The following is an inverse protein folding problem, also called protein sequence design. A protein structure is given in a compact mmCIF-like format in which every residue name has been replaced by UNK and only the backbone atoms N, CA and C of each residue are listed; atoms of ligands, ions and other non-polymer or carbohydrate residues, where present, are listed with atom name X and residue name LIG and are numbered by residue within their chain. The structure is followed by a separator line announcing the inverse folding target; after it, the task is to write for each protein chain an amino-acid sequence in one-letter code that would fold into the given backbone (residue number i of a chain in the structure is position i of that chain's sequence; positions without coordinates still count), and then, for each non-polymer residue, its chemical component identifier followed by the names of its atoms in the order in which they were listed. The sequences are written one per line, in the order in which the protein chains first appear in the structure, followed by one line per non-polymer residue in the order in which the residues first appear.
data_IF_647199680919
#
_entry.id   IF_647199680919
#
_cell.length_a   1.000
_cell.length_b   1.000
_cell.length_c   1.000
_cell.angle_alpha   90.00
_cell.angle_beta   90.00
_cell.angle_gamma   90.00
#
_symmetry.space_group_name_H-M   'P 1'
#
loop_
_entity.id
_entity.type
_entity.pdbx_description
1 polymer ?
#
# COMPACT_ATOMS: atom_id res chain seq x y z
N UNK A 1 -23.81 15.80 -30.51
CA UNK A 1 -23.57 14.73 -29.38
C UNK A 1 -21.91 14.40 -29.36
N UNK A 2 -21.14 14.96 -28.80
CA UNK A 2 -19.84 14.76 -28.92
C UNK A 2 -19.15 13.72 -28.18
N UNK A 3 -18.96 12.82 -28.88
CA UNK A 3 -18.08 11.29 -27.99
C UNK A 3 -16.91 11.49 -27.22
N UNK A 4 -17.09 11.60 -26.09
CA UNK A 4 -15.93 11.66 -24.83
C UNK A 4 -15.61 10.24 -25.31
N UNK A 5 -14.17 9.91 -26.43
CA UNK A 5 -13.31 9.55 -26.85
C UNK A 5 -12.28 9.44 -25.41
N UNK A 6 -12.19 8.60 -24.16
CA UNK A 6 -10.86 8.36 -23.34
C UNK A 6 -10.13 8.03 -23.91
N UNK A 7 -8.66 8.95 -24.36
CA UNK A 7 -7.91 8.38 -24.71
C UNK A 7 -7.35 6.86 -24.60
N UNK A 8 -6.70 5.85 -25.12
CA UNK A 8 -5.68 4.82 -24.77
C UNK A 8 -5.14 5.28 -23.48
N UNK A 9 -5.56 4.32 -22.43
CA UNK A 9 -4.89 4.51 -20.94
C UNK A 9 -3.50 3.77 -21.75
N UNK A 10 -2.66 4.88 -21.43
CA UNK A 10 -0.72 4.62 -21.96
C UNK A 10 -0.54 3.30 -20.95
N UNK A 11 -0.23 2.53 -20.88
CA UNK A 11 0.47 1.47 -19.87
C UNK A 11 1.36 2.00 -19.10
N UNK A 12 1.35 2.34 -17.85
CA UNK A 12 2.21 2.88 -16.75
C UNK A 12 4.17 2.38 -16.87
N UNK A 13 4.89 2.48 -16.64
CA UNK A 13 5.95 1.99 -16.50
C UNK A 13 6.98 2.01 -17.42
N UNK A 14 6.84 2.30 -18.83
CA UNK A 14 8.27 2.99 -19.32
C UNK A 14 9.06 4.03 -18.75
N UNK A 15 9.92 4.45 -19.29
CA UNK A 15 11.23 5.51 -18.71
C UNK A 15 10.59 6.78 -18.55
N UNK A 16 9.07 7.24 -19.36
CA UNK A 16 8.66 7.94 -19.85
C UNK A 16 7.57 8.76 -18.62
N UNK A 17 7.39 7.73 -17.87
CA UNK A 17 6.53 7.24 -16.93
C UNK A 17 7.14 7.92 -15.59
N UNK A 18 8.33 7.07 -15.55
CA UNK A 18 9.39 7.04 -14.28
C UNK A 18 9.93 8.86 -14.50
N UNK A 19 9.77 9.89 -15.24
CA UNK A 19 9.98 10.86 -15.69
C UNK A 19 8.83 11.70 -15.31
N UNK A 20 7.90 11.45 -15.86
CA UNK A 20 6.35 11.91 -15.36
C UNK A 20 6.13 11.59 -13.66
N UNK A 21 6.18 10.56 -13.15
CA UNK A 21 6.44 10.90 -11.52
C UNK A 21 7.07 11.25 -11.10
N UNK A 22 8.63 11.38 -11.22
CA UNK A 22 9.56 12.42 -10.63
C UNK A 22 9.17 14.18 -11.04
N UNK A 23 8.69 14.49 -12.48
CA UNK A 23 8.42 15.50 -12.25
C UNK A 23 7.07 15.89 -11.53
N UNK A 24 6.08 15.04 -11.22
CA UNK A 24 4.97 14.75 -10.39
C UNK A 24 5.30 15.60 -9.09
N UNK A 25 5.99 14.45 -8.52
CA UNK A 25 6.82 14.77 -7.05
C UNK A 25 7.35 16.09 -7.01
N UNK A 26 8.30 16.44 -7.59
CA UNK A 26 9.05 17.54 -7.80
C UNK A 26 7.91 18.90 -7.52
N UNK A 27 7.04 19.18 -8.45
CA UNK A 27 6.08 20.09 -8.69
C UNK A 27 5.20 19.96 -7.19
N UNK A 28 4.74 18.47 -6.66
CA UNK A 28 4.11 19.00 -5.55
C UNK A 28 4.62 19.13 -4.10
N UNK A 29 6.23 19.03 -3.80
CA UNK A 29 6.79 19.59 -2.99
C UNK A 29 6.73 21.12 -3.32
N UNK A 30 6.78 21.96 -4.62
CA UNK A 30 6.92 23.18 -4.54
C UNK A 30 5.66 23.44 -4.07
N UNK A 31 4.41 23.02 -4.48
CA UNK A 31 3.19 23.75 -4.51
C UNK A 31 3.09 23.08 -3.08
N UNK A 32 3.46 22.69 -1.77
CA UNK A 32 3.41 22.37 -0.80
C UNK A 32 4.36 23.14 0.31
N UNK A 33 4.79 24.03 -0.54
CA UNK A 33 5.61 24.63 0.20
C UNK A 33 6.88 24.70 1.29
N UNK A 34 7.31 22.95 0.61
CA UNK A 34 8.44 22.90 1.36
C UNK A 34 9.69 23.79 0.87
N UNK A 35 10.92 23.25 2.51
CA UNK A 35 12.03 24.45 1.76
C UNK A 35 13.22 23.64 0.40
N UNK A 36 13.59 24.50 -0.15
CA UNK A 36 14.65 23.75 -1.02
C UNK A 36 15.46 22.60 -0.28
N UNK A 37 16.14 22.94 0.84
CA UNK A 37 16.67 21.77 1.39
C UNK A 37 15.71 20.13 1.45
N UNK A 38 14.33 20.24 2.26
CA UNK A 38 13.31 19.66 2.20
C UNK A 38 13.06 18.71 0.69
N UNK A 39 12.92 19.71 -0.09
CA UNK A 39 13.02 19.29 -1.16
C UNK A 39 13.84 18.28 -1.90
N UNK A 40 15.16 18.81 -2.04
CA UNK A 40 16.28 17.56 -2.33
C UNK A 40 15.92 16.05 -1.57
N UNK A 41 16.01 16.56 -0.16
CA UNK A 41 16.35 15.39 0.08
C UNK A 41 15.10 14.68 0.20
N UNK A 42 13.69 14.58 0.13
CA UNK A 42 12.76 14.24 -0.13
C UNK A 42 12.72 13.33 -1.48
N UNK A 43 12.99 14.42 -2.43
CA UNK A 43 13.50 13.85 -3.66
C UNK A 43 14.70 12.86 -4.17
N UNK A 44 15.36 13.46 -3.69
CA UNK A 44 16.69 12.05 -3.28
C UNK A 44 15.99 10.89 -2.83
N UNK A 45 14.96 10.69 -1.47
CA UNK A 45 14.54 9.65 -1.36
C UNK A 45 13.98 8.67 -2.14
N UNK A 46 13.23 9.84 -3.16
CA UNK A 46 11.90 9.09 -3.85
C UNK A 46 12.46 8.26 -5.03
N UNK A 47 13.65 8.95 -5.39
CA UNK A 47 14.71 8.54 -6.99
C UNK A 47 15.21 7.37 -6.58
N UNK A 48 15.51 7.26 -5.65
CA UNK A 48 16.53 6.30 -4.82
C UNK A 48 15.98 5.17 -4.48
N UNK A 49 14.94 5.42 -3.52
CA UNK A 49 14.05 4.22 -3.06
C UNK A 49 12.66 3.79 -3.48
N UNK A 50 12.05 4.42 -4.29
CA UNK A 50 10.80 4.20 -4.93
C UNK A 50 10.38 4.17 -6.51
N UNK A 51 11.05 4.80 -6.98
CA UNK A 51 10.63 5.57 -8.56
C UNK A 51 11.21 4.38 -8.91
N UNK A 52 12.54 3.26 -9.00
CA UNK A 52 12.78 1.81 -9.46
C UNK A 52 12.16 1.02 -9.49
N UNK A 53 10.62 1.26 -8.41
CA UNK A 53 9.69 0.17 -8.38
C UNK A 53 8.47 0.88 -8.86
N UNK A 54 8.41 2.05 -9.56
CA UNK A 54 7.29 2.29 -10.43
C UNK A 54 6.94 1.71 -11.66
N UNK A 55 7.00 0.58 -11.91
CA UNK A 55 6.51 -0.22 -13.04
C UNK A 55 5.64 -0.83 -13.14
N UNK A 56 5.41 -0.96 -14.52
CA UNK A 56 4.14 -1.42 -14.62
C UNK A 56 4.58 -2.95 -15.44
N UNK A 57 4.03 -4.07 -14.73
CA UNK A 57 4.16 -5.28 -15.57
C UNK A 57 3.19 -6.03 -16.25
N UNK A 58 3.13 -6.91 -17.57
CA UNK A 58 1.83 -7.88 -18.14
C UNK A 58 1.00 -8.07 -17.21
N UNK A 59 2.04 -8.96 -16.60
CA UNK A 59 0.94 -9.97 -15.46
C UNK A 59 0.51 -9.35 -13.94
N UNK A 60 0.57 -8.17 -13.72
CA UNK A 60 0.35 -7.76 -12.75
C UNK A 60 -0.64 -5.81 -13.57
N UNK A 61 -1.64 -5.51 -12.45
CA UNK A 61 -2.11 -4.16 -12.74
C UNK A 61 -2.65 -3.61 -11.53
N UNK A 62 -1.90 -3.26 -11.07
CA UNK A 62 -2.36 -2.38 -9.45
C UNK A 62 -4.02 -1.84 -9.39
N UNK A 63 -4.62 -2.27 -8.56
CA UNK A 63 -5.95 -1.51 -8.19
C UNK A 63 -5.97 -0.12 -7.19
N UNK A 64 -4.78 0.28 -7.11
CA UNK A 64 -4.29 1.60 -6.38
C UNK A 64 -5.51 2.50 -6.88
N UNK A 65 -5.17 2.82 -8.28
CA UNK A 65 -6.04 3.76 -8.78
C UNK A 65 -6.55 3.31 -9.68
N UNK A 66 -7.72 4.82 -10.34
CA UNK A 66 -8.64 3.99 -11.33
C UNK A 66 -7.83 3.73 -12.91
N UNK A 67 -6.78 4.14 -13.29
CA UNK A 67 -6.11 3.70 -14.02
C UNK A 67 -5.27 2.56 -13.87
N UNK A 68 -4.73 1.82 -13.59
CA UNK A 68 -3.88 0.59 -12.97
C UNK A 68 -2.34 1.31 -12.91
N UNK A 69 -2.13 2.67 -12.24
CA UNK A 69 -1.16 3.10 -11.88
C UNK A 69 -0.58 2.50 -10.13
N UNK A 70 0.69 1.88 -10.53
CA UNK A 70 0.98 1.79 -8.54
C UNK A 70 1.37 2.82 -7.96
N UNK A 71 1.15 4.22 -8.48
CA UNK A 71 1.17 5.65 -7.26
C UNK A 71 0.77 6.43 -7.42
N UNK A 72 0.23 6.98 -6.42
CA UNK A 72 -0.92 8.13 -5.95
C UNK A 72 -0.15 8.92 -4.99
N UNK A 73 0.03 10.16 -5.56
CA UNK A 73 0.21 11.12 -4.26
C UNK A 73 -0.89 11.80 -3.96
N UNK A 74 -1.16 12.54 -2.69
CA UNK A 74 -1.95 12.94 -1.96
C UNK A 74 -1.72 14.55 -1.20
N UNK A 75 -2.70 15.59 -1.11
CA UNK A 75 -2.02 16.65 -0.17
C UNK A 75 -2.87 16.46 0.82
N UNK A 76 -2.15 16.44 1.87
CA UNK A 76 -2.78 16.41 3.45
C UNK A 76 -3.42 18.19 3.71
N UNK A 77 -4.35 19.17 4.22
CA UNK A 77 -4.75 20.13 4.04
C UNK A 77 -5.20 20.57 5.42
N UNK A 78 -4.25 20.95 6.00
CA UNK A 78 -5.06 21.04 7.55
C UNK A 78 -4.72 22.69 8.02
N UNK A 79 -5.57 23.70 8.71
CA UNK A 79 -4.86 25.11 9.42
C UNK A 79 -3.92 25.76 8.41
N UNK A 80 -4.50 25.44 7.19
CA UNK A 80 -3.68 26.38 6.26
C UNK A 80 -2.24 25.91 5.98
N UNK A 81 -2.28 24.58 5.91
CA UNK A 81 -0.71 24.24 5.72
C UNK A 81 -0.94 22.84 4.74
N UNK A 82 -0.14 22.98 3.92
CA UNK A 82 -0.56 21.43 3.34
C UNK A 82 1.14 20.84 2.95
N UNK A 83 0.80 19.42 3.57
CA UNK A 83 2.39 18.40 3.58
C UNK A 83 1.29 17.50 2.69
N UNK A 84 2.32 16.75 2.10
CA UNK A 84 2.64 16.08 0.96
C UNK A 84 2.48 14.56 1.22
N UNK A 85 1.67 13.79 0.91
CA UNK A 85 1.80 12.33 0.99
C UNK A 85 1.77 11.55 -0.54
N UNK A 86 2.53 10.55 -0.17
CA UNK A 86 2.35 9.80 -1.43
C UNK A 86 2.33 7.70 -1.19
N UNK A 87 1.59 7.19 -1.82
CA UNK A 87 1.71 6.02 -1.38
C UNK A 87 1.74 5.16 -2.87
N UNK A 88 2.43 4.06 -2.93
CA UNK A 88 2.73 3.13 -3.99
C UNK A 88 2.54 1.44 -3.65
N UNK A 89 1.88 0.99 -4.78
CA UNK A 89 1.82 -0.58 -4.33
C UNK A 89 3.77 -1.37 -5.01
N UNK A 90 4.17 -2.08 -4.33
CA UNK A 90 6.04 -2.52 -4.88
C UNK A 90 5.10 -3.61 -5.50
N UNK A 91 5.26 -3.62 -6.74
CA UNK A 91 5.00 -4.38 -7.76
C UNK A 91 7.14 -5.21 -8.36
N UNK A 92 6.62 -6.22 -8.38
CA UNK A 92 7.84 -7.39 -9.23
C UNK A 92 7.87 -7.42 -10.59
N UNK A 93 9.19 -7.64 -10.93
CA UNK A 93 8.56 -8.19 -12.29
C UNK A 93 8.07 -9.77 -12.50
N UNK A 94 7.95 -10.51 -11.06
CA UNK A 94 7.15 -12.20 -11.13
C UNK A 94 6.29 -11.69 -10.64
N UNK A 95 5.65 -10.67 -10.23
CA UNK A 95 3.96 -10.20 -9.70
C UNK A 95 3.32 -11.36 -10.60
N UNK A 96 2.30 -11.81 -9.93
CA UNK A 96 0.75 -12.69 -10.63
C UNK A 96 1.61 -13.88 -11.50
N UNK A 97 2.69 -14.24 -11.39
CA UNK A 97 3.61 -15.71 -11.67
C UNK A 97 3.17 -16.47 -10.60
N UNK A 98 3.65 -17.58 -10.91
CA UNK A 98 3.27 -18.85 -10.08
C UNK A 98 4.12 -18.99 -8.81
N UNK A 99 6.00 -17.53 -9.08
CA UNK A 99 6.24 -17.49 -7.93
C UNK A 99 6.21 -16.28 -7.03
N UNK A 100 4.69 -15.99 -7.28
CA UNK A 100 4.91 -14.40 -6.59
C UNK A 100 3.40 -14.02 -7.03
N UNK A 101 2.23 -15.03 -7.08
CA UNK A 101 0.96 -15.27 -7.57
C UNK A 101 0.40 -13.52 -7.53
N UNK A 102 0.61 -12.76 -6.00
CA UNK A 102 -0.41 -12.14 -4.89
C UNK A 102 0.56 -10.66 -5.14
N UNK A 103 1.52 -10.61 -5.58
CA UNK A 103 2.18 -9.35 -5.60
C UNK A 103 3.25 -8.98 -3.97
N UNK A 104 3.19 -10.27 -3.68
CA UNK A 104 3.43 -10.01 -2.10
C UNK A 104 5.21 -10.05 -1.70
N UNK A 105 6.28 -10.48 -2.39
CA UNK A 105 7.66 -10.36 -2.22
C UNK A 105 8.06 -9.34 -2.46
N UNK A 106 7.99 -8.52 -3.38
CA UNK A 106 8.32 -7.50 -2.94
C UNK A 106 8.00 -6.25 -2.15
N UNK A 107 7.04 -6.34 -1.29
CA UNK A 107 6.65 -5.31 -0.23
C UNK A 107 7.24 -5.80 0.86
N UNK A 108 7.89 -7.44 1.27
CA UNK A 108 8.30 -8.14 2.51
C UNK A 108 9.78 -7.47 2.14
N UNK A 109 10.13 -7.30 1.25
CA UNK A 109 11.42 -7.27 0.72
C UNK A 109 12.01 -5.57 1.38
N UNK A 110 10.88 -5.34 0.80
CA UNK A 110 11.31 -3.61 1.30
C UNK A 110 11.10 -2.93 2.96
N UNK A 111 10.09 -3.95 3.47
CA UNK A 111 9.76 -3.39 4.66
C UNK A 111 10.84 -3.59 5.32
N UNK A 112 12.01 -4.42 5.16
CA UNK A 112 12.87 -5.16 5.62
C UNK A 112 14.31 -4.21 5.45
N UNK A 113 13.94 -3.59 4.14
CA UNK A 113 15.22 -2.70 3.84
C UNK A 113 14.95 -1.25 4.59
N UNK A 114 13.24 -0.67 4.83
CA UNK A 114 12.98 0.08 5.45
C UNK A 114 13.19 0.65 7.01
N UNK A 115 12.77 -0.93 7.40
CA UNK A 115 13.57 -1.37 8.84
C UNK A 115 14.47 -0.69 9.40
N UNK A 116 16.08 -0.60 8.06
CA UNK A 116 17.47 -0.34 8.54
C UNK A 116 17.42 1.08 7.89
N UNK A 117 16.90 2.23 7.90
CA UNK A 117 16.48 3.06 7.13
C UNK A 117 16.51 4.42 8.45
N UNK A 118 17.08 5.28 8.78
CA UNK A 118 17.09 6.30 10.02
C UNK A 118 16.35 7.56 9.51
N UNK A 119 15.81 7.50 8.28
CA UNK A 119 15.06 8.37 7.36
C UNK A 119 13.27 8.09 8.39
N UNK A 120 12.94 7.03 8.98
CA UNK A 120 11.76 6.58 9.36
C UNK A 120 12.06 6.19 10.92
N UNK A 121 12.01 7.80 11.32
CA UNK A 121 11.96 7.64 12.90
C UNK A 121 11.07 6.95 13.92
N UNK A 122 11.90 6.18 14.68
CA UNK A 122 11.13 5.26 15.19
C UNK A 122 10.44 4.11 14.56
N UNK A 123 10.56 3.70 13.85
CA UNK A 123 10.18 2.98 12.66
C UNK A 123 10.51 0.98 13.32
N UNK A 124 9.75 0.33 13.93
CA UNK A 124 10.01 -1.02 14.28
C UNK A 124 9.31 -1.60 12.96
N UNK A 125 9.83 -3.13 12.70
CA UNK A 125 8.99 -4.06 12.28
C UNK A 125 7.70 -4.93 12.58
N UNK A 126 7.41 -4.91 13.74
CA UNK A 126 6.89 -5.73 14.71
C UNK A 126 5.66 -6.00 14.13
N UNK A 127 4.59 -4.64 14.14
CA UNK A 127 3.55 -4.83 13.83
C UNK A 127 3.59 -5.32 11.66
N UNK A 128 4.47 -5.05 11.16
CA UNK A 128 4.51 -5.13 9.72
C UNK A 128 4.50 -7.29 9.70
N UNK A 129 5.62 -7.58 10.59
CA UNK A 129 5.71 -8.53 10.79
C UNK A 129 4.33 -9.66 11.51
N UNK A 130 4.02 -8.92 12.29
CA UNK A 130 2.99 -9.87 12.82
C UNK A 130 1.45 -9.91 11.13
N UNK A 131 1.40 -8.93 11.19
CA UNK A 131 -0.29 -8.57 9.98
C UNK A 131 0.28 -9.35 8.88
N UNK A 132 1.89 -9.49 8.19
CA UNK A 132 2.04 -10.33 7.07
C UNK A 132 1.67 -11.65 7.84
N UNK A 133 2.39 -12.55 8.96
CA UNK A 133 2.12 -13.80 9.32
C UNK A 133 0.61 -13.88 9.37
N UNK A 134 -0.49 -13.05 9.44
CA UNK A 134 -1.98 -13.15 9.85
C UNK A 134 -2.62 -12.94 8.22
N UNK A 135 -2.60 -11.96 7.38
CA UNK A 135 -2.91 -11.63 6.06
C UNK A 135 -2.62 -11.99 5.11
N UNK A 136 -0.74 -12.42 5.14
CA UNK A 136 -0.46 -12.69 3.63
C UNK A 136 -0.74 -14.29 3.33
N UNK A 137 -0.50 -14.75 2.11
CA UNK A 137 -1.25 -15.75 1.62
C UNK A 137 0.08 -16.21 0.86
N UNK A 138 0.77 -17.30 1.92
CA UNK A 138 2.10 -17.89 2.12
C UNK A 138 1.94 -19.53 1.63
N UNK A 139 1.10 -19.83 2.21
CA UNK A 139 1.22 -21.48 1.77
C UNK A 139 0.54 -21.98 0.60
N UNK A 140 1.22 -23.17 -0.31
CA UNK A 140 1.03 -23.66 -1.73
C UNK A 140 -0.51 -23.98 -1.65
N UNK A 141 -1.43 -24.40 -0.72
CA UNK A 141 -2.50 -25.27 -0.25
C UNK A 141 -3.25 -23.71 -0.31
N UNK A 142 -2.98 -22.93 0.47
CA UNK A 142 -4.06 -21.42 0.55
C UNK A 142 -4.18 -20.79 -0.99
N UNK A 143 -2.87 -20.42 -1.33
CA UNK A 143 -2.99 -20.33 -2.56
C UNK A 143 -3.82 -20.86 -4.22
N UNK A 144 -3.66 -21.91 -3.52
CA UNK A 144 -4.42 -22.99 -4.37
C UNK A 144 -6.10 -22.94 -4.98
N UNK A 145 -6.48 -22.60 -3.23
CA UNK A 145 -8.16 -22.48 -3.00
C UNK A 145 -8.39 -21.19 -3.36
N UNK A 146 -7.37 -19.67 -3.59
CA UNK A 146 -7.78 -18.53 -3.77
C UNK A 146 -7.41 -17.96 -5.26
N UNK A 147 -6.66 -18.82 -5.84
CA UNK A 147 -6.16 -18.82 -7.36
C UNK A 147 -7.22 -18.55 -8.31
N UNK A 148 -8.33 -19.07 -8.39
CA UNK A 148 -9.04 -19.41 -9.44
C UNK A 148 -10.47 -17.99 -9.07
N UNK A 149 -10.44 -17.62 -8.14
CA UNK A 149 -11.19 -16.45 -7.62
C UNK A 149 -11.12 -14.70 -7.92
N UNK A 150 -11.70 -14.58 -8.89
CA UNK A 150 -10.79 -13.29 -9.97
C UNK A 150 -10.72 -12.01 -8.91
N UNK A 151 -11.97 -11.87 -8.11
CA UNK A 151 -12.12 -10.78 -7.15
C UNK A 151 -11.10 -10.50 -6.02
N UNK A 152 -10.76 -11.67 -6.26
CA UNK A 152 -9.75 -11.86 -4.65
C UNK A 152 -7.67 -12.13 -5.41
N UNK A 153 -8.04 -12.63 -6.63
CA UNK A 153 -6.59 -13.18 -6.62
C UNK A 153 -5.87 -11.47 -7.86
N UNK A 154 -6.97 -10.53 -7.49
CA UNK A 154 -6.13 -9.45 -8.36
C UNK A 154 -6.14 -8.25 -7.83
N UNK A 155 -6.64 -8.24 -6.63
CA UNK A 155 -6.23 -7.45 -5.31
C UNK A 155 -4.65 -7.08 -5.05
N UNK A 156 -4.46 -5.79 -4.85
CA UNK A 156 -3.43 -5.83 -4.20
C UNK A 156 -3.29 -6.20 -2.78
N UNK A 157 -2.15 -6.86 -2.47
CA UNK A 157 -1.77 -7.65 -1.26
C UNK A 157 -1.47 -6.28 -0.36
N UNK A 158 -0.26 -5.35 -0.53
CA UNK A 158 -0.33 -4.31 0.49
C UNK A 158 0.02 -3.09 -0.15
N UNK A 159 -0.08 -1.52 0.31
CA UNK A 159 -0.04 -0.29 -0.39
C UNK A 159 1.41 0.12 0.72
N UNK A 160 2.39 0.37 0.27
CA UNK A 160 2.78 1.66 1.47
C UNK A 160 2.71 2.99 1.01
N UNK A 161 2.36 3.70 2.34
CA UNK A 161 2.14 5.36 2.58
C UNK A 161 3.30 6.12 2.93
N UNK A 162 3.80 7.41 2.69
CA UNK A 162 4.83 7.91 3.23
C UNK A 162 4.30 9.76 3.35
N UNK A 163 4.03 10.04 4.72
CA UNK A 163 3.59 11.25 5.09
C UNK A 163 5.06 12.02 4.80
N UNK A 164 5.30 13.00 4.27
CA UNK A 164 6.76 14.15 4.33
C UNK A 164 6.46 15.17 5.26
N UNK A 165 7.23 14.99 6.84
CA UNK A 165 7.49 16.20 7.76
C UNK A 165 7.88 17.35 6.97
N UNK A 166 7.49 18.55 6.82
CA UNK A 166 7.32 19.65 6.77
C UNK A 166 8.11 20.36 7.34
N UNK A 167 8.98 20.23 8.66
CA UNK A 167 9.69 20.84 9.45
C UNK A 167 11.01 20.55 9.48
N UNK A 168 11.61 19.29 9.57
CA UNK A 168 12.59 18.40 8.96
C UNK A 168 12.46 17.32 8.36
N UNK A 169 13.37 16.71 8.14
CA UNK A 169 13.74 15.80 7.06
C UNK A 169 13.43 14.09 7.62
N UNK A 170 12.32 13.68 7.78
CA UNK A 170 11.85 12.61 8.17
C UNK A 170 10.55 12.21 7.44
N UNK A 171 10.30 10.78 7.68
CA UNK A 171 9.53 10.11 6.98
C UNK A 171 8.42 9.20 7.72
N UNK A 172 6.97 9.51 7.67
CA UNK A 172 6.67 8.32 8.62
C UNK A 172 5.76 7.57 7.63
N UNK A 173 6.75 6.46 7.40
CA UNK A 173 5.66 5.06 6.83
C UNK A 173 4.78 4.37 7.51
N UNK A 174 3.64 4.03 6.44
CA UNK A 174 2.40 3.49 6.79
C UNK A 174 2.19 1.98 6.00
N UNK A 175 1.70 1.30 6.20
CA UNK A 175 1.90 -0.27 5.33
C UNK A 175 -0.03 -0.33 5.26
N UNK A 176 -0.91 -0.92 4.33
CA UNK A 176 -2.09 -1.46 4.26
C UNK A 176 -2.08 -2.69 3.84
N UNK A 177 -2.54 -3.20 4.45
CA UNK A 177 -2.54 -4.83 4.35
C UNK A 177 -4.10 -5.14 3.89
N UNK A 178 -4.50 -6.03 2.73
CA UNK A 178 -5.53 -6.55 2.32
C UNK A 178 -5.77 -8.18 2.81
N UNK A 179 -7.29 -7.90 3.62
CA UNK A 179 -7.19 -9.58 4.37
C UNK A 179 -8.10 -10.35 3.22
N UNK A 180 -8.59 -10.30 2.31
CA UNK A 180 -9.81 -10.81 1.74
C UNK A 180 -9.64 -11.85 1.27
N UNK A 181 -8.32 -12.50 0.41
CA UNK A 181 -7.79 -13.75 0.03
C UNK A 181 -8.07 -14.43 1.48
N UNK A 182 -7.05 -13.89 2.88
CA UNK A 182 -7.34 -14.56 4.18
C UNK A 182 -9.05 -15.13 4.63
N UNK A 183 -9.91 -14.02 3.95
CA UNK A 183 -11.55 -14.10 4.32
C UNK A 183 -11.77 -15.60 3.52
N UNK A 184 -11.32 -15.35 2.14
CA UNK A 184 -12.10 -16.68 0.87
C UNK A 184 -11.15 -18.09 1.87
N UNK A 185 -9.75 -18.18 1.90
CA UNK A 185 -9.40 -19.45 2.48
C UNK A 185 -10.08 -19.67 3.86
N UNK A 186 -10.26 -18.93 4.69
CA UNK A 186 -11.02 -19.32 5.69
C UNK A 186 -12.34 -19.45 5.99
N UNK A 187 -13.01 -19.17 4.77
CA UNK A 187 -14.62 -18.77 4.35
C UNK A 187 -15.18 -18.07 5.28
N UNK A 188 -15.03 -17.04 5.95
CA UNK A 188 -15.10 -16.01 6.89
C UNK A 188 -15.34 -14.96 6.50
N UNK A 189 -15.46 -13.87 7.07
CA UNK A 189 -15.77 -12.35 6.77
C UNK A 189 -14.31 -11.49 6.59
N UNK A 190 -13.83 -10.16 6.06
CA UNK A 190 -12.73 -9.87 6.21
C UNK A 190 -13.05 -8.93 7.77
N UNK A 191 -14.07 -8.27 8.33
CA UNK A 191 -14.03 -8.28 9.78
C UNK A 191 -13.58 -9.22 10.43
N UNK A 192 -13.92 -10.36 10.40
CA UNK A 192 -13.54 -11.52 11.58
C UNK A 192 -12.33 -11.61 11.44
N UNK A 193 -11.83 -11.62 10.18
CA UNK A 193 -9.94 -11.92 10.21
C UNK A 193 -9.55 -10.75 10.81
N UNK A 194 -9.63 -9.44 10.51
CA UNK A 194 -8.69 -8.10 11.01
C UNK A 194 -9.31 -8.04 12.79
N UNK A 195 -10.76 -7.93 13.14
CA UNK A 195 -10.78 -7.74 14.65
C UNK A 195 -10.06 -9.29 15.41
N UNK A 196 -9.81 -10.06 15.13
CA UNK A 196 -8.82 -12.06 15.34
C UNK A 196 -7.59 -11.05 14.97
N UNK A 197 -6.87 -10.69 14.60
CA UNK A 197 -5.74 -10.30 13.97
C UNK A 197 -5.21 -9.52 14.85
N UNK A 198 -6.19 -8.58 15.11
CA UNK A 198 -5.90 -7.26 16.35
C UNK A 198 -5.96 -8.14 17.48
N UNK A 199 -6.83 -8.38 18.05
CA UNK A 199 -7.16 -9.60 19.60
C UNK A 199 -5.69 -10.26 20.01
N UNK A 200 -4.90 -10.97 18.78
CA UNK A 200 -3.77 -11.78 19.04
C UNK A 200 -2.49 -10.75 18.57
N UNK A 201 -2.33 -9.80 18.39
CA UNK A 201 -1.41 -8.77 18.88
C UNK A 201 -0.89 -8.78 20.26
N UNK A 202 0.04 -8.98 20.51
CA UNK A 202 0.56 -8.88 21.89
C UNK A 202 0.88 -7.76 22.68
N UNK A 203 0.94 -7.15 23.78
CA UNK A 203 1.25 -6.05 24.49
C UNK A 203 -0.03 -5.12 23.88
N UNK A 204 -1.52 -5.17 23.63
CA UNK A 204 -2.16 -4.26 23.22
C UNK A 204 -3.37 -3.86 24.53
N UNK A 205 -3.59 -4.73 25.13
CA UNK A 205 -4.91 -5.16 26.04
C UNK A 205 -5.35 -3.86 26.25
N UNK A 206 -4.90 -2.94 25.99
CA UNK A 206 -5.18 -1.10 26.26
C UNK A 206 -6.46 -0.52 25.39
N UNK A 207 -5.98 -1.47 24.19
CA UNK A 207 -7.21 -1.13 22.84
C UNK A 207 -7.82 -1.96 22.68
N UNK A 208 -8.18 -3.06 23.76
CA UNK A 208 -9.66 -3.95 23.61
C UNK A 208 -11.17 -3.08 23.86
N UNK A 209 -10.58 -2.45 24.74
CA UNK A 209 -12.04 -1.58 24.53
C UNK A 209 -12.77 -0.49 23.41
N UNK A 210 -11.59 0.14 22.87
CA UNK A 210 -11.68 0.27 21.70
C UNK A 210 -12.08 -0.43 20.39
N UNK A 211 -11.39 -1.69 20.31
CA UNK A 211 -11.65 -2.62 19.76
C UNK A 211 -13.11 -3.00 19.48
N UNK A 212 -13.41 -3.29 20.21
CA UNK A 212 -14.86 -4.10 21.03
C UNK A 212 -15.91 -3.10 20.56
N UNK A 213 -16.12 -1.94 20.67
CA UNK A 213 -16.45 -0.64 20.58
C UNK A 213 -16.76 -0.73 18.75
N UNK A 214 -15.52 -0.83 18.11
CA UNK A 214 -15.40 -0.41 17.14
C UNK A 214 -15.70 -1.89 16.37
N UNK A 215 -15.64 -3.09 16.69
CA UNK A 215 -16.38 -4.51 16.38
C UNK A 215 -18.28 -4.37 16.31
N UNK A 216 -18.61 -3.72 17.50
CA UNK A 216 -20.17 -3.59 17.53
C UNK A 216 -20.78 -2.65 17.00
N UNK A 217 -19.88 -1.92 16.41
CA UNK A 217 -20.20 -0.36 15.24
C UNK A 217 -20.09 -1.35 14.02
N UNK A 218 -19.02 -2.17 13.53
CA UNK A 218 -18.70 -3.20 12.02
C UNK A 218 -19.74 -4.10 12.33
N UNK A 219 -19.51 -4.65 12.96
CA UNK A 219 -19.93 -6.44 12.53
C UNK A 219 -21.85 -6.03 12.22
N UNK A 220 -22.91 -5.53 12.56
CA UNK A 220 -23.56 -5.63 11.81
C UNK A 220 -24.36 -4.66 10.38
N UNK A 221 -22.80 -4.34 9.57
CA UNK A 221 -22.93 -4.00 8.67
C UNK A 221 -21.90 -4.38 7.69
N UNK A 222 -21.13 -5.46 8.10
CA UNK A 222 -19.62 -6.35 7.36
C UNK A 222 -20.09 -6.70 5.89
N UNK A 223 -21.56 -7.02 5.46
CA UNK A 223 -21.84 -7.75 4.13
C UNK A 223 -21.56 -8.98 4.35
N UNK A 224 -20.85 -9.52 5.27
CA UNK A 224 -20.84 -10.63 5.48
C UNK A 224 -19.41 -11.98 4.75
N UNK A 225 -19.74 -12.69 4.48
CA UNK A 225 -18.38 -13.70 3.24
C UNK A 225 -19.57 -13.73 2.41
N UNK A 226 -19.14 -13.12 1.10
CA UNK A 226 -19.65 -13.94 -0.28
C UNK A 226 -18.70 -14.44 -0.52
N UNK A 227 -19.01 -15.48 -1.13
CA UNK A 227 -17.69 -16.55 -1.48
C UNK A 227 -17.85 -17.05 -3.40
#
# INVERSE_FOLDING_TARGET
MASNQVGPVTQAGTPRDQETFSYLLSTLLNQCSYSSELQREYFSFFVTYILPHLQVFPNWSSNLTHNGSPFEPSRNIQNGQSMLRFCFEPIAPIAGTPADPFSQSLSFTLAEQFGKMDVFEGFDTELWKFFTKELYVWEKADIEKVMGIKSVRTLRSCLFAFDLNKKKFGIMLKAYINCFRKAHILETSPAVILFDSIRRLPGREDEKIALDKLEAFFMPRDGGFEG
#
